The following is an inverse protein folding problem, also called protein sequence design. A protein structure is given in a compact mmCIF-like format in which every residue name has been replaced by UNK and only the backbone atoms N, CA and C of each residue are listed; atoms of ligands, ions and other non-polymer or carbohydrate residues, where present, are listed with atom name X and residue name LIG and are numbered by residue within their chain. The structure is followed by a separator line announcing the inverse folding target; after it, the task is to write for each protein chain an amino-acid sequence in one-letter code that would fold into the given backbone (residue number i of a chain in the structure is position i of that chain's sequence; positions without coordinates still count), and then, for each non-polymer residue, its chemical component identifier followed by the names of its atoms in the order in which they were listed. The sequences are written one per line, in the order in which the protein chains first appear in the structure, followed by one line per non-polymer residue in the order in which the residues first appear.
data_IF_525511057151
#
_entry.id   IF_525511057151
#
_cell.length_a   1.000
_cell.length_b   1.000
_cell.length_c   1.000
_cell.angle_alpha   90.00
_cell.angle_beta   90.00
_cell.angle_gamma   90.00
#
_symmetry.space_group_name_H-M   'P 1'
#
loop_
_entity.id
_entity.type
_entity.pdbx_description
1 polymer ?
#
# COMPACT_ATOMS: atom_id res chain seq x y z
N UNK A 1 28.14 -9.01 -12.58
CA UNK A 1 27.74 -8.48 -12.29
C UNK A 1 27.07 -8.11 -12.79
N UNK A 2 26.49 -8.07 -12.88
CA UNK A 2 26.29 -7.75 -12.88
C UNK A 2 25.30 -7.73 -12.65
N UNK A 3 24.98 -8.90 -12.23
CA UNK A 3 24.15 -8.90 -11.74
C UNK A 3 23.70 -7.78 -11.16
N UNK A 4 24.55 -7.24 -10.65
CA UNK A 4 23.94 -5.98 -9.98
C UNK A 4 23.11 -4.86 -10.68
N UNK A 5 23.48 -4.76 -11.98
CA UNK A 5 22.54 -3.90 -12.32
C UNK A 5 21.12 -4.53 -12.50
N UNK A 6 20.96 -5.99 -12.49
CA UNK A 6 19.61 -6.08 -12.62
C UNK A 6 18.85 -5.92 -11.07
N UNK A 7 19.75 -6.03 -10.86
CA UNK A 7 19.40 -5.75 -8.62
C UNK A 7 19.51 -4.02 -8.29
N UNK A 8 20.07 -3.50 -9.14
CA UNK A 8 19.60 -2.08 -8.97
C UNK A 8 18.62 -1.23 -9.11
N UNK A 9 18.03 -2.13 -10.61
CA UNK A 9 16.92 -1.13 -11.07
C UNK A 9 15.66 -2.17 -10.37
N UNK A 10 15.83 -3.03 -9.54
CA UNK A 10 14.93 -3.73 -9.28
C UNK A 10 14.16 -2.98 -7.66
N UNK A 11 13.07 -2.39 -7.68
CA UNK A 11 12.79 -1.10 -6.62
C UNK A 11 12.05 -2.61 -5.66
N UNK A 12 12.33 -3.55 -5.69
CA UNK A 12 11.18 -4.64 -4.97
C UNK A 12 12.19 -5.73 -4.61
N UNK A 13 12.76 -6.31 -3.49
CA UNK A 13 13.28 -7.38 -2.61
C UNK A 13 12.30 -8.46 -2.94
N UNK A 14 12.68 -9.47 -2.89
CA UNK A 14 11.98 -10.85 -3.47
C UNK A 14 12.16 -11.49 -2.09
N UNK A 15 11.24 -12.48 -1.60
CA UNK A 15 10.03 -11.98 -2.02
C UNK A 15 9.12 -10.96 -1.92
N UNK A 16 7.83 -10.42 -2.26
CA UNK A 16 7.55 -9.13 -2.30
C UNK A 16 5.65 -9.11 -2.58
N UNK A 17 5.02 -9.25 -1.51
CA UNK A 17 3.70 -8.69 -1.72
C UNK A 17 3.19 -6.98 -1.69
N UNK A 18 2.23 -7.40 -2.65
CA UNK A 18 1.25 -5.91 -2.53
C UNK A 18 0.18 -6.44 -1.80
N UNK A 19 0.01 -5.22 -1.14
CA UNK A 19 -1.32 -4.82 -0.41
C UNK A 19 -2.26 -3.59 -0.98
N UNK A 20 -3.24 -3.84 -2.02
CA UNK A 20 -3.77 -2.79 -2.60
C UNK A 20 -5.53 -2.55 -1.96
N UNK A 21 -5.65 -1.29 -1.50
CA UNK A 21 -7.04 -1.17 -0.83
C UNK A 21 -7.24 -0.01 -1.48
N UNK A 22 -8.87 -0.18 -2.17
CA UNK A 22 -9.46 0.63 -2.97
C UNK A 22 -10.63 1.13 -1.87
N UNK A 23 -10.59 2.53 -1.66
CA UNK A 23 -11.38 2.79 -0.61
C UNK A 23 -11.93 3.69 -1.46
N UNK A 24 -13.82 3.32 -1.60
CA UNK A 24 -14.76 4.27 -2.18
C UNK A 24 -15.32 5.25 -1.14
N UNK A 25 -15.00 6.43 -1.28
CA UNK A 25 -15.84 7.51 0.16
C UNK A 25 -16.91 7.56 -0.20
N UNK A 26 -17.96 7.76 1.06
CA UNK A 26 -18.73 8.01 0.87
C UNK A 26 -18.61 9.44 0.00
N UNK A 27 -20.01 10.36 -0.96
CA UNK A 27 -20.23 11.40 -1.13
C UNK A 27 -19.47 12.86 -0.33
N UNK A 28 -18.44 13.39 -1.02
CA UNK A 28 -17.82 14.60 -0.13
C UNK A 28 -16.54 13.89 0.75
N UNK A 29 -16.60 13.04 1.17
CA UNK A 29 -15.69 12.42 2.41
C UNK A 29 -14.51 11.80 1.98
N UNK A 30 -13.83 12.05 0.83
CA UNK A 30 -12.59 11.74 0.09
C UNK A 30 -11.37 12.00 1.02
N UNK A 31 -10.97 13.26 1.08
CA UNK A 31 -10.74 13.85 2.36
C UNK A 31 -10.06 13.57 3.14
N UNK A 32 -11.21 13.09 3.42
CA UNK A 32 -11.48 12.61 5.44
C UNK A 32 -10.63 11.26 5.22
N UNK A 33 -11.49 10.32 4.19
CA UNK A 33 -10.97 9.24 4.13
C UNK A 33 -9.71 9.07 3.51
N UNK A 34 -8.95 10.07 2.78
CA UNK A 34 -7.24 9.59 3.10
C UNK A 34 -6.63 10.07 4.42
N UNK A 35 -7.11 10.98 4.96
CA UNK A 35 -6.66 11.48 6.26
C UNK A 35 -6.65 10.29 6.95
N UNK A 36 -7.61 9.25 6.87
CA UNK A 36 -7.76 8.23 8.10
C UNK A 36 -6.89 7.13 7.51
N UNK A 37 -6.68 6.85 6.26
CA UNK A 37 -5.31 6.24 5.79
C UNK A 37 -4.11 6.21 5.53
N UNK A 38 -3.77 7.52 5.74
CA UNK A 38 -2.76 8.15 5.83
C UNK A 38 -2.18 7.79 7.01
N UNK A 39 -2.99 7.86 8.18
CA UNK A 39 -2.94 7.75 9.82
C UNK A 39 -2.58 6.26 9.69
N UNK A 40 -3.51 5.36 9.36
CA UNK A 40 -2.93 3.91 9.42
C UNK A 40 -1.56 3.64 9.01
N UNK A 41 -1.48 3.82 7.87
CA UNK A 41 0.07 3.68 6.56
C UNK A 41 1.26 3.84 7.56
N UNK A 42 0.42 5.35 8.36
CA UNK A 42 2.15 5.98 8.90
C UNK A 42 2.49 4.70 10.24
N UNK A 43 1.11 4.51 10.89
CA UNK A 43 1.42 3.95 11.79
C UNK A 43 1.88 2.32 11.39
N UNK A 44 1.63 2.22 10.57
CA UNK A 44 1.75 0.75 9.85
C UNK A 44 3.57 0.72 9.69
N UNK A 45 4.07 1.64 9.03
CA UNK A 45 5.53 2.11 8.84
C UNK A 45 6.46 2.36 9.83
N UNK A 46 5.94 3.08 11.01
CA UNK A 46 6.92 2.91 12.36
C UNK A 46 6.83 1.37 12.94
N UNK A 47 6.03 0.74 12.55
CA UNK A 47 6.51 -0.51 13.81
C UNK A 47 6.00 -1.98 12.65
N UNK A 48 5.80 -1.33 11.83
CA UNK A 48 5.36 -2.89 11.34
C UNK A 48 7.12 -3.91 10.60
N UNK A 49 8.24 -4.33 10.53
CA UNK A 49 9.25 -5.19 10.18
C UNK A 49 8.52 -5.48 8.58
N UNK A 50 8.96 -5.47 7.42
CA UNK A 50 9.03 -5.82 6.17
C UNK A 50 8.10 -4.85 5.66
N UNK A 51 7.22 -3.71 5.99
CA UNK A 51 7.07 -2.96 5.44
C UNK A 51 8.19 -2.02 4.31
N UNK A 52 8.06 -2.01 3.20
CA UNK A 52 8.87 -1.66 2.43
C UNK A 52 8.75 -0.10 2.47
N UNK A 53 7.26 0.33 1.57
CA UNK A 53 7.23 1.47 1.04
C UNK A 53 5.04 0.83 1.11
N UNK A 54 4.75 2.84 0.96
CA UNK A 54 3.29 2.91 0.57
C UNK A 54 3.40 3.95 -0.39
N UNK A 55 2.34 4.15 -1.15
CA UNK A 55 2.19 5.42 -1.95
C UNK A 55 0.37 5.22 -1.78
N UNK A 56 -0.01 6.35 -1.07
CA UNK A 56 -1.43 6.66 -1.18
C UNK A 56 -2.17 8.23 -2.60
N UNK A 57 -2.66 7.39 -2.65
CA UNK A 57 -3.46 8.38 -3.86
C UNK A 57 -5.20 8.87 -4.11
N UNK A 58 -5.18 9.99 -4.16
CA UNK A 58 -6.34 10.21 -4.42
C UNK A 58 -7.16 9.90 -6.10
N UNK A 59 -8.34 10.21 -6.38
CA UNK A 59 -9.09 9.75 -7.56
C UNK A 59 -9.33 11.04 -7.89
N UNK A 60 -9.20 11.92 -9.21
CA UNK A 60 -9.69 12.83 -9.74
C UNK A 60 -10.47 13.47 -9.66
N UNK A 61 -11.31 12.07 -9.87
CA UNK A 61 -13.10 12.38 -9.75
C UNK A 61 -13.83 12.51 -7.93
N UNK A 62 -12.89 12.75 -7.23
CA UNK A 62 -13.08 13.23 -5.99
C UNK A 62 -13.73 11.35 -5.31
N UNK A 63 -13.83 10.69 -5.71
CA UNK A 63 -14.48 9.51 -5.22
C UNK A 63 -13.86 8.16 -4.51
N UNK A 64 -12.96 8.24 -5.03
CA UNK A 64 -11.97 6.89 -4.05
C UNK A 64 -10.40 7.40 -4.16
N UNK A 65 -9.96 6.49 -3.13
CA UNK A 65 -8.35 6.49 -2.46
C UNK A 65 -8.01 5.58 -2.31
N UNK A 66 -6.83 5.41 -2.76
CA UNK A 66 -5.77 4.03 -3.17
C UNK A 66 -4.84 4.24 -2.40
N UNK A 67 -4.70 2.48 -1.82
CA UNK A 67 -3.57 2.55 -0.77
C UNK A 67 -2.46 1.73 -1.77
N UNK A 68 -1.51 1.72 -2.04
CA UNK A 68 -0.45 0.43 -2.84
C UNK A 68 0.67 0.52 -1.77
N UNK A 69 0.61 -0.99 -1.05
CA UNK A 69 1.74 -1.15 -0.03
C UNK A 69 2.34 -2.31 -0.06
N UNK A 70 3.65 -2.29 -0.87
CA UNK A 70 4.74 -3.08 -0.60
C UNK A 70 5.32 -3.84 0.77
N UNK A 71 5.22 -4.92 1.00
CA UNK A 71 5.78 -5.52 2.03
C UNK A 71 6.70 -6.64 1.51
N UNK A 72 7.40 -7.23 2.56
CA UNK A 72 8.48 -7.79 2.05
C UNK A 72 8.54 -9.45 2.53
N UNK A 73 7.75 -10.83 2.03
CA UNK A 73 7.73 -11.50 2.60
C UNK A 73 6.50 -11.98 3.17
N UNK A 74 5.62 -11.69 2.45
CA UNK A 74 3.86 -12.39 2.70
C UNK A 74 3.85 -13.00 4.33
N UNK A 75 4.43 -11.93 5.10
CA UNK A 75 4.05 -12.38 6.37
C UNK A 75 2.76 -12.89 6.37
N UNK A 76 2.68 -12.66 7.45
CA UNK A 76 1.01 -12.89 8.03
C UNK A 76 0.21 -11.12 8.01
N UNK A 77 -0.32 -10.76 6.88
CA UNK A 77 -0.99 -9.82 6.73
C UNK A 77 -2.16 -9.95 7.78
N UNK A 78 -2.49 -10.82 8.29
CA UNK A 78 -3.60 -11.00 9.65
C UNK A 78 -2.78 -10.08 10.52
N UNK A 79 -1.65 -10.37 10.94
CA UNK A 79 -1.12 -9.61 11.93
C UNK A 79 -1.41 -8.16 12.11
N UNK A 80 -1.50 -7.36 11.64
CA UNK A 80 -2.20 -6.11 11.41
C UNK A 80 -2.93 -6.08 11.80
N UNK A 81 -4.42 -6.76 11.86
CA UNK A 81 -5.29 -6.79 12.32
C UNK A 81 -5.65 -7.39 13.81
N UNK A 82 -5.03 -8.11 14.43
CA UNK A 82 -4.44 -8.14 15.62
C UNK A 82 -4.37 -7.03 16.24
N UNK A 83 -3.84 -6.03 16.07
CA UNK A 83 -3.03 -4.92 16.70
C UNK A 83 -4.24 -4.40 16.69
N UNK A 84 -4.24 -3.58 18.09
CA UNK A 84 -5.85 -2.87 18.47
C UNK A 84 -5.47 -1.53 18.19
N UNK A 85 -4.63 -1.40 18.25
CA UNK A 85 -4.86 0.06 17.81
C UNK A 85 -4.53 0.61 15.85
N UNK A 86 -4.15 -0.68 15.34
CA UNK A 86 -4.15 -0.61 13.99
C UNK A 86 -5.45 -0.52 13.79
N UNK A 87 -6.30 -1.92 14.10
CA UNK A 87 -7.90 -1.98 13.99
C UNK A 87 -8.91 -0.79 14.72
N UNK A 88 -8.31 -0.36 15.69
CA UNK A 88 -9.08 1.23 15.75
C UNK A 88 -8.94 2.16 15.06
N UNK A 89 -8.02 2.52 14.47
CA UNK A 89 -7.07 3.50 13.19
C UNK A 89 -8.41 2.99 12.08
N UNK A 90 -8.13 1.67 11.44
CA UNK A 90 -8.73 0.99 10.39
C UNK A 90 -10.29 1.27 10.20
N UNK A 91 -10.41 1.27 11.39
CA UNK A 91 -12.22 0.97 11.83
C UNK A 91 -12.77 2.25 11.19
N UNK A 92 -11.87 3.06 11.43
CA UNK A 92 -12.84 4.55 10.99
C UNK A 92 -13.27 4.98 9.62
N UNK A 93 -12.20 4.27 8.67
CA UNK A 93 -12.80 4.22 7.29
C UNK A 93 -14.06 3.98 6.98
N UNK A 94 -15.45 3.21 7.62
CA UNK A 94 -16.44 2.40 7.85
C UNK A 94 -17.31 3.46 8.00
N UNK A 95 -17.00 4.34 8.21
CA UNK A 95 -17.60 5.24 8.73
C UNK A 95 -17.68 6.23 7.93
N UNK A 96 -16.60 6.36 6.50
CA UNK A 96 -16.74 7.33 5.35
C UNK A 96 -16.60 6.56 4.18
N UNK A 97 -16.97 5.34 4.52
CA UNK A 97 -16.10 4.52 3.07
C UNK A 97 -16.65 3.76 3.12
N UNK A 98 -16.65 2.56 2.31
CA UNK A 98 -16.46 0.84 1.96
C UNK A 98 -14.79 0.77 1.23
N UNK A 99 -14.31 -0.13 1.48
CA UNK A 99 -13.00 -0.54 1.36
C UNK A 99 -13.27 -1.71 0.11
N UNK A 100 -12.20 -1.65 -0.02
CA UNK A 100 -11.69 -3.53 -1.04
C UNK A 100 -10.52 -3.23 -1.05
N UNK A 101 -10.31 -4.73 -0.29
CA UNK A 101 -9.20 -5.23 -0.37
C UNK A 101 -8.12 -5.72 -0.51
N UNK A 102 -7.53 -6.14 -1.29
CA UNK A 102 -6.72 -7.19 -1.67
C UNK A 102 -5.42 -7.39 -1.47
N UNK A 103 -4.91 -8.32 -1.81
CA UNK A 103 -2.85 -8.93 -1.80
C UNK A 103 -2.92 -9.65 -3.16
N UNK A 104 -1.75 -9.16 -3.61
CA UNK A 104 -0.87 -9.81 -4.86
C UNK A 104 0.08 -9.88 -4.25
N UNK A 105 0.43 -10.59 -5.23
CA UNK A 105 2.02 -11.51 -5.80
C UNK A 105 2.78 -10.70 -7.09
N UNK A 106 3.40 -10.11 -7.54
CA UNK A 106 4.05 -9.77 -8.45
C UNK A 106 4.53 -10.46 -8.98
N UNK A 107 3.78 -10.39 -10.38
CA UNK A 107 4.16 -11.40 -11.61
C UNK A 107 5.21 -10.97 -12.40
N UNK A 108 4.84 -9.66 -12.87
CA UNK A 108 5.83 -9.00 -13.44
C UNK A 108 6.23 -7.50 -13.29
N UNK A 109 7.15 -7.32 -13.61
CA UNK A 109 7.62 -5.49 -13.25
C UNK A 109 7.97 -4.91 -14.46
N UNK A 110 7.25 -4.84 -15.19
CA UNK A 110 7.44 -3.58 -16.61
C UNK A 110 8.23 -2.39 -16.55
N UNK A 111 9.28 -2.42 -17.20
CA UNK A 111 10.22 -0.71 -17.04
C UNK A 111 9.93 -0.03 -18.38
N UNK A 112 10.28 1.16 -17.77
CA UNK A 112 10.40 1.79 -19.66
C UNK A 112 11.51 1.60 -20.35
N UNK A 113 11.77 1.33 -21.48
CA UNK A 113 12.57 0.84 -22.09
C UNK A 113 13.93 1.68 -22.00
N UNK A 114 13.73 3.09 -21.72
CA UNK A 114 14.96 3.50 -21.11
C UNK A 114 15.58 3.79 -19.89
N UNK A 115 15.06 2.96 -18.61
CA UNK A 115 15.45 2.54 -17.92
C UNK A 115 16.81 2.51 -17.32
N UNK A 116 17.18 1.83 -18.38
CA UNK A 116 18.68 1.53 -18.39
C UNK A 116 19.98 2.60 -18.52
N UNK A 117 19.05 4.17 -19.05
CA UNK A 117 20.11 5.24 -19.26
C UNK A 117 20.22 6.10 -18.21
N UNK A 118 19.32 5.62 -16.89
CA UNK A 118 19.62 6.30 -16.03
C UNK A 118 20.74 6.51 -14.95
#
# INVERSE_FOLDING_TARGET
METNSSAAFSPLPVPTTFIVNVIHAHPGKQEEAFAIIQDVVHYVAERKEGFLWSTLAKSTDGQTVVNIEAIQAAGNVNEFFSDPVFAEKFRKLDDVSKSEFHTYTVGDLVLPKRVAAL
#
